data_IF_007566458489
#
_entry.id   IF_007566458489
#
_cell.length_a   1.000
_cell.length_b   1.000
_cell.length_c   1.000
_cell.angle_alpha   90.00
_cell.angle_beta   90.00
_cell.angle_gamma   90.00
#
_symmetry.space_group_name_H-M   'P 1'
#
loop_
_entity.id
_entity.type
_entity.pdbx_description
1 polymer ?
#
# COMPACT_ATOMS: atom_id res chain seq x y z
N UNK A 1 -21.17 -24.38 -40.62
CA UNK A 1 -21.66 -25.08 -41.44
C UNK A 1 -22.87 -25.06 -40.56
N UNK A 2 -24.03 -24.44 -41.78
CA UNK A 2 -25.68 -24.39 -40.67
C UNK A 2 -26.11 -26.08 -40.91
N UNK A 3 -26.41 -26.24 -40.04
CA UNK A 3 -26.95 -27.72 -39.85
C UNK A 3 -28.85 -27.56 -39.75
N UNK A 4 -29.82 -27.67 -40.15
CA UNK A 4 -31.00 -27.45 -40.27
C UNK A 4 -31.29 -28.54 -39.60
N UNK A 5 -32.02 -28.48 -38.17
CA UNK A 5 -32.46 -29.11 -37.45
C UNK A 5 -34.28 -29.25 -37.43
N UNK A 6 -35.02 -30.00 -37.98
CA UNK A 6 -36.39 -29.88 -38.04
C UNK A 6 -36.94 -30.72 -36.76
N UNK A 7 -37.44 -30.00 -35.98
CA UNK A 7 -37.85 -30.45 -34.64
C UNK A 7 -39.43 -31.54 -35.27
N UNK A 8 -40.32 -32.41 -34.32
CA UNK A 8 -41.13 -32.95 -34.63
C UNK A 8 -42.15 -32.43 -33.36
N UNK A 9 -43.03 -31.94 -33.62
CA UNK A 9 -43.64 -31.66 -32.80
C UNK A 9 -44.27 -32.07 -31.20
N UNK A 10 -43.22 -30.92 -30.06
CA UNK A 10 -43.84 -30.59 -29.03
C UNK A 10 -43.53 -29.33 -28.85
N UNK A 11 -44.95 -28.42 -28.66
CA UNK A 11 -44.90 -27.41 -28.16
C UNK A 11 -43.95 -26.72 -27.52
N UNK A 12 -42.92 -25.70 -28.41
CA UNK A 12 -41.80 -24.76 -27.30
C UNK A 12 -42.97 -23.49 -26.91
N UNK A 13 -43.34 -23.59 -25.74
CA UNK A 13 -44.10 -22.40 -24.93
C UNK A 13 -42.02 -21.98 -24.28
N UNK A 14 -41.86 -21.27 -25.37
CA UNK A 14 -40.63 -20.60 -25.20
C UNK A 14 -40.16 -19.10 -25.57
N UNK A 15 -40.05 -17.90 -24.77
CA UNK A 15 -40.57 -16.81 -25.42
C UNK A 15 -39.65 -16.12 -25.81
N UNK A 16 -39.53 -15.01 -26.00
CA UNK A 16 -39.18 -14.19 -27.39
C UNK A 16 -37.40 -14.47 -28.15
N UNK A 17 -37.23 -14.73 -26.66
CA UNK A 17 -35.39 -14.71 -26.78
C UNK A 17 -35.25 -15.26 -25.96
N UNK A 18 -34.94 -17.24 -25.97
CA UNK A 18 -34.49 -17.70 -24.88
C UNK A 18 -32.66 -18.23 -25.54
N UNK A 19 -31.74 -17.30 -24.82
CA UNK A 19 -30.33 -17.67 -24.78
C UNK A 19 -30.61 -18.90 -24.00
N UNK A 20 -30.21 -20.11 -24.53
CA UNK A 20 -29.71 -21.44 -24.25
C UNK A 20 -28.18 -21.39 -24.47
N UNK A 21 -27.47 -20.34 -23.55
CA UNK A 21 -26.04 -21.14 -23.28
C UNK A 21 -25.90 -22.37 -23.71
N UNK A 22 -25.44 -23.04 -24.09
CA UNK A 22 -25.47 -24.55 -24.59
C UNK A 22 -24.85 -25.58 -23.12
N UNK A 23 -25.78 -26.66 -22.94
CA UNK A 23 -24.90 -27.81 -22.31
C UNK A 23 -24.45 -28.67 -23.06
N UNK A 24 -22.83 -28.89 -22.34
CA UNK A 24 -21.91 -30.20 -22.44
C UNK A 24 -22.42 -31.11 -23.31
N UNK A 25 -22.85 -30.75 -24.64
CA UNK A 25 -23.14 -32.34 -25.45
C UNK A 25 -22.28 -33.59 -25.21
N UNK A 26 -22.32 -34.39 -24.50
CA UNK A 26 -21.45 -35.17 -23.60
C UNK A 26 -21.08 -36.61 -24.78
N UNK A 27 -21.74 -36.65 -26.22
CA UNK A 27 -22.05 -37.51 -26.97
C UNK A 27 -21.67 -37.48 -28.37
N UNK A 28 -20.92 -36.41 -28.97
CA UNK A 28 -20.25 -35.87 -29.98
C UNK A 28 -18.91 -34.92 -30.34
N UNK A 29 -18.06 -35.98 -30.69
CA UNK A 29 -17.15 -35.50 -30.83
C UNK A 29 -16.61 -34.21 -31.87
N UNK A 30 -17.57 -33.82 -32.27
CA UNK A 30 -18.02 -32.33 -32.82
C UNK A 30 -17.35 -31.39 -32.02
N UNK A 31 -17.87 -31.51 -30.58
CA UNK A 31 -18.25 -30.29 -30.08
C UNK A 31 -17.06 -30.22 -28.86
N UNK A 32 -15.58 -31.14 -29.39
CA UNK A 32 -14.67 -30.83 -28.56
C UNK A 32 -13.48 -30.17 -29.54
N UNK A 33 -13.00 -29.49 -29.03
CA UNK A 33 -11.02 -28.74 -30.07
C UNK A 33 -10.29 -30.15 -29.96
N UNK A 34 -9.16 -29.79 -31.19
CA UNK A 34 -8.85 -30.80 -31.61
C UNK A 34 -7.38 -31.61 -30.22
N UNK A 35 -7.38 -30.94 -29.60
CA UNK A 35 -6.73 -30.88 -28.30
C UNK A 35 -7.72 -31.97 -26.87
N UNK A 36 -9.16 -32.13 -27.57
CA UNK A 36 -9.60 -33.04 -26.67
C UNK A 36 -10.76 -32.36 -25.41
N UNK A 37 -10.02 -31.12 -25.21
CA UNK A 37 -10.96 -30.03 -24.42
C UNK A 37 -12.53 -29.48 -25.04
N UNK A 38 -13.15 -29.65 -24.01
CA UNK A 38 -14.75 -28.86 -24.44
C UNK A 38 -14.50 -28.05 -25.00
N UNK A 39 -15.90 -27.74 -26.22
CA UNK A 39 -15.86 -26.04 -27.05
C UNK A 39 -16.95 -25.63 -26.46
N UNK A 40 -16.68 -24.27 -25.98
CA UNK A 40 -17.70 -23.70 -25.69
C UNK A 40 -18.06 -23.11 -26.71
N UNK A 41 -19.67 -23.13 -27.06
CA UNK A 41 -20.50 -22.41 -28.26
C UNK A 41 -21.53 -21.58 -27.60
N UNK A 42 -21.27 -20.32 -27.87
CA UNK A 42 -22.57 -19.59 -28.24
C UNK A 42 -23.65 -19.79 -29.17
N UNK A 43 -24.70 -20.26 -28.72
CA UNK A 43 -25.85 -20.15 -29.62
C UNK A 43 -27.17 -19.52 -29.66
N UNK A 44 -27.35 -18.68 -30.62
CA UNK A 44 -28.37 -17.63 -30.42
C UNK A 44 -29.46 -18.75 -31.58
N UNK A 45 -30.54 -18.42 -31.34
CA UNK A 45 -32.06 -18.57 -31.92
C UNK A 45 -32.81 -17.85 -31.62
N UNK A 46 -33.22 -17.70 -33.33
CA UNK A 46 -33.72 -16.28 -34.20
C UNK A 46 -35.09 -17.69 -34.44
N UNK A 47 -36.30 -17.19 -33.81
CA UNK A 47 -38.03 -17.68 -34.29
C UNK A 47 -38.15 -16.74 -35.71
N UNK A 48 -38.49 -17.04 -36.65
CA UNK A 48 -38.92 -16.20 -38.02
C UNK A 48 -40.14 -17.12 -38.30
N UNK A 49 -41.12 -15.97 -38.79
CA UNK A 49 -42.45 -16.64 -39.10
C UNK A 49 -42.96 -16.65 -40.81
N UNK A 50 -42.44 -17.11 -41.57
CA UNK A 50 -42.64 -17.46 -43.02
C UNK A 50 -43.82 -17.28 -43.46
N UNK A 51 -44.08 -15.77 -44.34
CA UNK A 51 -45.26 -15.36 -44.83
C UNK A 51 -45.87 -16.16 -45.44
N UNK A 52 -45.14 -16.91 -46.29
CA UNK A 52 -45.67 -17.56 -47.44
C UNK A 52 -46.73 -18.46 -47.10
N UNK A 53 -46.01 -19.45 -46.08
CA UNK A 53 -46.58 -20.67 -45.89
C UNK A 53 -47.22 -20.87 -44.33
N UNK A 54 -47.04 -19.40 -43.67
CA UNK A 54 -46.97 -19.55 -42.18
C UNK A 54 -46.73 -20.01 -41.22
N UNK A 55 -45.74 -20.93 -41.54
CA UNK A 55 -44.89 -22.26 -40.93
C UNK A 55 -43.78 -21.26 -40.34
N UNK A 56 -43.62 -21.44 -39.09
CA UNK A 56 -41.96 -20.76 -38.01
C UNK A 56 -41.20 -21.46 -38.05
N UNK A 57 -39.93 -20.76 -38.44
CA UNK A 57 -38.58 -21.66 -38.99
C UNK A 57 -37.54 -20.42 -37.81
N UNK A 58 -36.64 -21.47 -37.41
CA UNK A 58 -35.85 -20.72 -36.56
C UNK A 58 -34.04 -21.04 -37.35
N UNK A 59 -33.61 -19.78 -37.27
CA UNK A 59 -32.06 -19.59 -37.58
C UNK A 59 -31.44 -19.83 -36.46
N UNK A 60 -30.80 -20.45 -36.65
CA UNK A 60 -29.31 -21.06 -35.68
C UNK A 60 -27.76 -20.18 -36.08
N UNK A 61 -27.38 -19.35 -35.21
CA UNK A 61 -26.28 -18.87 -35.33
C UNK A 61 -25.29 -19.54 -34.02
N UNK A 62 -24.18 -20.09 -34.36
CA UNK A 62 -23.44 -20.85 -33.54
C UNK A 62 -22.62 -20.26 -33.70
N UNK A 63 -21.57 -19.86 -32.77
CA UNK A 63 -20.06 -19.22 -32.58
C UNK A 63 -19.67 -19.87 -31.59
N UNK A 64 -18.15 -20.24 -32.10
CA UNK A 64 -17.04 -20.87 -31.03
C UNK A 64 -16.48 -19.44 -30.17
N UNK A 65 -16.88 -19.66 -28.93
CA UNK A 65 -15.85 -18.69 -27.98
C UNK A 65 -15.27 -19.10 -27.29
N UNK A 66 -14.55 -20.18 -26.97
CA UNK A 66 -13.66 -21.30 -26.03
C UNK A 66 -12.20 -19.76 -26.25
N UNK A 67 -11.78 -19.71 -26.98
CA UNK A 67 -10.50 -18.77 -26.88
C UNK A 67 -10.79 -17.50 -26.00
N UNK A 68 -12.04 -16.95 -26.21
CA UNK A 68 -12.47 -15.69 -25.55
C UNK A 68 -12.62 -16.03 -23.72
N UNK A 69 -13.61 -16.95 -23.77
CA UNK A 69 -13.72 -17.42 -22.70
C UNK A 69 -12.69 -17.50 -21.99
N UNK A 70 -11.76 -18.87 -22.25
CA UNK A 70 -10.08 -19.25 -21.54
C UNK A 70 -9.76 -17.78 -21.21
N UNK A 71 -9.89 -16.90 -22.32
CA UNK A 71 -8.56 -15.47 -21.99
C UNK A 71 -9.24 -14.90 -20.94
N UNK A 72 -10.74 -14.57 -21.21
CA UNK A 72 -11.42 -13.85 -19.77
C UNK A 72 -11.28 -14.68 -18.34
N UNK A 73 -11.11 -15.80 -18.43
CA UNK A 73 -11.28 -16.51 -16.88
C UNK A 73 -9.45 -16.66 -16.54
N UNK A 74 -8.59 -16.47 -17.40
CA UNK A 74 -7.08 -16.23 -16.83
C UNK A 74 -6.98 -14.75 -16.71
N UNK A 75 -7.51 -13.46 -17.58
CA UNK A 75 -7.36 -12.41 -17.24
C UNK A 75 -8.26 -12.18 -15.64
N UNK A 76 -9.32 -12.70 -15.63
CA UNK A 76 -10.19 -12.43 -13.77
C UNK A 76 -9.38 -13.46 -12.78
N UNK A 77 -8.42 -14.24 -13.03
CA UNK A 77 -7.66 -15.20 -12.17
C UNK A 77 -6.19 -13.99 -12.31
N UNK A 78 -5.49 -13.49 -12.82
CA UNK A 78 -4.43 -12.46 -12.88
C UNK A 78 -4.90 -11.63 -11.93
N UNK A 79 -6.20 -10.50 -11.71
CA UNK A 79 -6.81 -9.17 -11.76
C UNK A 79 -6.85 -10.11 -10.01
N UNK A 80 -7.73 -11.09 -9.31
CA UNK A 80 -7.51 -11.43 -8.37
C UNK A 80 -6.05 -11.76 -7.51
N UNK A 81 -5.57 -11.99 -8.00
CA UNK A 81 -4.21 -12.53 -7.52
C UNK A 81 -3.43 -10.84 -7.28
N UNK A 82 -3.81 -9.74 -7.89
CA UNK A 82 -2.96 -8.30 -7.91
C UNK A 82 -3.56 -7.66 -6.65
N UNK A 83 -5.47 -8.05 -6.94
CA UNK A 83 -6.29 -7.75 -5.47
C UNK A 83 -5.54 -8.45 -4.24
N UNK A 84 -5.22 -9.39 -3.97
CA UNK A 84 -4.87 -9.71 -3.02
C UNK A 84 -3.26 -9.30 -2.54
N UNK A 85 -2.45 -8.83 -3.60
CA UNK A 85 -1.52 -8.70 -3.33
C UNK A 85 -1.16 -7.49 -2.72
N UNK A 86 -2.27 -6.85 -3.07
CA UNK A 86 -2.26 -5.08 -2.87
C UNK A 86 -2.51 -4.96 -1.32
N UNK A 87 -3.89 -6.30 -0.52
CA UNK A 87 -4.48 -6.12 0.14
C UNK A 87 -3.62 -6.72 1.15
N UNK A 88 -2.79 -7.45 0.98
CA UNK A 88 -1.15 -7.84 1.66
C UNK A 88 -0.53 -6.57 2.10
N UNK A 89 0.09 -6.10 1.16
CA UNK A 89 1.23 -4.60 1.40
C UNK A 89 0.50 -3.66 2.25
N UNK A 90 -0.62 -3.52 1.96
CA UNK A 90 -1.09 -2.19 2.82
C UNK A 90 -1.51 -2.68 4.40
N UNK A 91 -2.04 -4.24 4.71
CA UNK A 91 -1.89 -4.66 5.82
C UNK A 91 -0.42 -4.65 6.21
N UNK A 92 0.46 -4.72 5.59
CA UNK A 92 2.01 -4.88 6.26
C UNK A 92 2.53 -3.55 6.19
N UNK A 93 2.19 -2.27 5.33
CA UNK A 93 2.45 -0.93 5.79
C UNK A 93 1.32 -0.13 7.08
N UNK A 94 0.44 -0.12 7.16
CA UNK A 94 -0.16 -0.68 8.26
C UNK A 94 0.74 -1.07 9.33
N UNK A 95 1.04 -2.35 9.58
CA UNK A 95 1.60 -2.66 10.96
C UNK A 95 3.16 -1.84 10.82
N UNK A 96 3.44 -1.64 10.05
CA UNK A 96 4.87 -1.01 10.05
C UNK A 96 4.64 0.32 10.55
N UNK A 97 4.02 0.89 9.88
CA UNK A 97 3.22 2.53 10.34
C UNK A 97 3.23 2.56 11.92
N UNK A 98 2.50 1.70 12.36
CA UNK A 98 2.22 1.25 13.76
C UNK A 98 3.38 1.33 14.58
N UNK A 99 3.97 0.10 14.63
CA UNK A 99 5.62 -0.38 14.71
C UNK A 99 6.49 1.28 14.97
N UNK A 100 6.74 2.00 13.79
CA UNK A 100 7.53 3.24 13.39
C UNK A 100 6.46 4.50 14.66
N UNK A 101 5.64 4.52 15.21
CA UNK A 101 5.11 5.12 15.72
C UNK A 101 5.24 5.00 16.71
N UNK A 102 4.96 3.95 17.56
CA UNK A 102 5.30 3.31 18.95
C UNK A 102 6.89 3.82 19.14
N UNK A 103 7.81 3.03 17.61
CA UNK A 103 9.27 3.28 18.22
C UNK A 103 9.71 4.44 18.15
N UNK A 104 9.17 5.80 17.60
CA UNK A 104 9.08 6.90 17.69
C UNK A 104 8.62 8.10 18.90
N UNK A 105 7.36 7.54 19.24
CA UNK A 105 7.05 7.45 20.80
C UNK A 105 7.82 7.11 22.15
N UNK A 106 8.14 5.94 21.91
CA UNK A 106 9.06 5.97 22.79
C UNK A 106 10.59 5.89 22.83
N UNK A 107 11.31 6.78 21.73
CA UNK A 107 12.41 7.55 21.69
C UNK A 107 12.44 8.75 22.12
N UNK A 108 11.02 9.88 21.99
CA UNK A 108 10.88 10.82 22.57
C UNK A 108 10.93 10.57 23.93
N UNK A 109 10.19 9.64 24.37
CA UNK A 109 10.22 9.84 25.69
C UNK A 109 11.50 9.53 26.64
N UNK A 110 12.08 8.75 25.98
CA UNK A 110 13.50 8.26 26.33
C UNK A 110 14.43 9.87 25.76
N UNK A 111 14.14 10.66 25.11
CA UNK A 111 15.17 11.68 24.76
C UNK A 111 14.48 12.97 25.78
N UNK A 112 13.22 12.95 26.36
CA UNK A 112 12.91 13.87 27.78
C UNK A 112 13.66 13.34 28.84
N UNK A 113 14.11 12.01 28.87
CA UNK A 113 14.53 11.79 30.18
C UNK A 113 16.12 11.77 30.55
N UNK A 114 16.67 12.11 28.85
CA UNK A 114 17.84 12.44 28.86
C UNK A 114 18.33 13.61 29.06
N UNK A 115 17.65 14.90 29.16
CA UNK A 115 17.09 16.25 29.48
C UNK A 115 17.95 16.55 30.82
N UNK A 116 18.01 15.71 31.76
CA UNK A 116 18.10 15.62 33.12
C UNK A 116 19.30 15.49 33.15
N UNK A 117 20.38 16.09 33.79
CA UNK A 117 22.09 16.09 34.11
C UNK A 117 21.89 16.04 35.78
N UNK A 118 22.03 15.16 36.49
CA UNK A 118 22.39 15.13 37.80
C UNK A 118 23.66 16.11 38.46
N UNK A 119 23.41 17.58 38.71
CA UNK A 119 24.73 18.25 38.62
C UNK A 119 24.97 18.35 40.68
N UNK A 120 25.76 18.60 40.47
CA UNK A 120 26.38 18.75 42.52
C UNK A 120 25.97 20.62 42.34
N UNK A 121 25.16 20.94 43.37
CA UNK A 121 24.78 21.94 43.71
C UNK A 121 25.95 22.86 44.33
N UNK A 122 27.12 22.72 45.09
CA UNK A 122 27.88 23.29 45.69
C UNK A 122 29.22 23.19 44.38
N UNK A 123 29.79 22.16 43.54
CA UNK A 123 30.84 22.50 42.80
C UNK A 123 30.48 22.64 41.21
N UNK A 124 29.10 22.15 40.67
CA UNK A 124 28.70 22.06 39.61
C UNK A 124 28.77 20.97 38.77
N UNK A 125 29.65 19.92 39.07
CA UNK A 125 29.68 18.75 38.28
C UNK A 125 28.95 18.14 37.75
N UNK A 126 28.95 17.45 36.93
CA UNK A 126 27.92 16.39 36.08
C UNK A 126 28.41 15.19 36.92
N UNK A 127 27.29 14.64 37.17
CA UNK A 127 27.35 12.84 37.39
C UNK A 127 26.87 12.27 36.16
N UNK A 128 28.02 11.22 35.56
CA UNK A 128 28.12 10.39 34.48
C UNK A 128 26.92 9.18 34.75
N UNK A 129 27.08 8.24 33.94
CA UNK A 129 26.12 6.93 34.18
C UNK A 129 26.27 6.28 34.92
N UNK A 130 28.25 6.09 34.97
CA UNK A 130 28.72 5.18 35.70
C UNK A 130 28.93 5.76 36.76
N UNK A 131 28.58 7.09 37.86
CA UNK A 131 28.61 7.59 38.66
C UNK A 131 29.46 8.13 39.33
N UNK A 132 30.26 8.43 37.83
CA UNK A 132 31.69 9.54 38.55
C UNK A 132 31.13 11.27 38.26
N UNK A 133 31.67 11.87 38.70
CA UNK A 133 31.85 13.34 38.85
C UNK A 133 32.85 13.98 37.92
N UNK A 134 32.39 14.49 36.62
CA UNK A 134 33.35 15.27 35.88
C UNK A 134 32.71 17.10 35.71
N UNK A 135 33.87 17.45 35.18
CA UNK A 135 33.66 18.44 34.96
C UNK A 135 32.73 19.49 33.77
N UNK A 136 31.86 20.44 33.91
CA UNK A 136 31.06 20.36 33.07
C UNK A 136 31.58 20.38 31.62
N UNK A 137 32.79 21.30 30.97
CA UNK A 137 33.04 21.61 29.79
C UNK A 137 33.63 20.19 29.46
N UNK A 138 34.01 19.22 30.07
CA UNK A 138 34.57 17.86 29.62
C UNK A 138 33.56 16.96 29.32
N UNK A 139 32.60 16.93 29.77
CA UNK A 139 31.42 16.21 30.00
C UNK A 139 30.62 16.33 28.51
N UNK A 140 29.96 17.99 28.05
CA UNK A 140 29.71 18.72 27.01
C UNK A 140 30.51 18.56 26.03
N UNK A 141 32.25 18.11 25.85
CA UNK A 141 33.16 18.03 24.77
C UNK A 141 32.99 16.64 24.48
N UNK A 142 32.88 15.60 25.24
CA UNK A 142 32.91 14.40 24.81
C UNK A 142 31.21 14.06 24.64
N UNK A 143 30.50 14.59 24.75
CA UNK A 143 28.92 14.32 24.37
C UNK A 143 28.17 15.12 23.36
N UNK A 144 28.74 16.03 22.83
CA UNK A 144 28.49 17.24 22.00
C UNK A 144 29.54 17.37 20.70
N UNK A 145 29.26 18.49 19.88
CA UNK A 145 30.20 19.04 18.84
C UNK A 145 30.47 20.43 19.30
N UNK A 146 30.06 21.35 20.87
CA UNK A 146 30.59 22.04 20.82
C UNK A 146 31.83 22.69 21.04
N UNK A 147 32.52 23.66 21.16
CA UNK A 147 33.64 24.36 21.45
C UNK A 147 33.64 25.20 22.28
N UNK A 148 33.99 25.66 23.54
CA UNK A 148 34.37 26.26 25.11
C UNK A 148 35.73 27.04 24.37
N UNK A 149 35.17 28.49 24.01
CA UNK A 149 36.08 29.63 24.82
C UNK A 149 36.05 29.94 25.95
N UNK A 150 37.43 30.16 26.92
CA UNK A 150 37.65 31.14 28.01
C UNK A 150 36.93 32.76 27.70
N UNK A 151 35.98 33.18 28.19
CA UNK A 151 35.78 34.63 28.40
C UNK A 151 35.87 34.97 30.42
N UNK A 152 35.48 36.43 30.41
CA UNK A 152 35.32 36.48 31.83
C UNK A 152 33.93 37.31 31.54
N UNK A 153 32.85 37.29 32.53
CA UNK A 153 31.83 37.88 32.27
C UNK A 153 31.96 39.61 33.25
N UNK A 154 30.93 40.49 32.59
CA UNK A 154 31.17 42.07 32.86
C UNK A 154 31.09 41.63 34.62
N UNK A 155 30.18 40.94 35.55
CA UNK A 155 30.08 41.06 37.41
C UNK A 155 31.44 40.47 37.68
N UNK A 156 32.02 39.61 37.03
CA UNK A 156 33.08 38.87 37.07
C UNK A 156 34.91 39.47 37.01
N UNK A 157 34.61 40.15 36.07
CA UNK A 157 35.43 41.53 35.62
C UNK A 157 35.28 42.55 36.84
N UNK A 158 34.36 42.98 37.28
CA UNK A 158 34.29 44.22 38.10
C UNK A 158 34.69 43.29 39.58
N UNK A 159 34.50 42.04 39.97
CA UNK A 159 34.55 41.87 40.98
C UNK A 159 36.00 40.78 41.67
N UNK A 160 36.65 41.04 40.18
CA UNK A 160 38.22 40.29 40.65
C UNK A 160 38.61 41.12 40.12
N UNK A 161 38.80 41.75 38.70
CA UNK A 161 39.55 43.35 38.34
C UNK A 161 39.05 44.21 38.27
N UNK A 162 38.79 45.02 39.36
CA UNK A 162 37.44 46.21 39.70
C UNK A 162 38.34 47.76 38.75
N UNK A 163 39.91 47.33 38.77
CA UNK A 163 40.65 48.53 38.30
C UNK A 163 40.79 48.54 36.79
N UNK A 164 40.12 47.87 36.39
CA UNK A 164 39.46 47.32 35.20
C UNK A 164 38.59 48.16 34.19
N UNK A 165 37.06 48.21 35.04
CA UNK A 165 35.81 48.49 35.06
C UNK A 165 35.51 50.26 34.49
N UNK A 166 36.60 50.68 34.48
CA UNK A 166 36.86 52.15 34.60
C UNK A 166 36.64 52.86 33.21
N UNK A 167 37.45 52.14 32.23
CA UNK A 167 37.88 52.24 30.71
C UNK A 167 36.70 52.54 29.81
N UNK A 168 35.87 51.79 29.45
CA UNK A 168 34.97 51.85 28.11
C UNK A 168 34.04 52.88 28.11
N UNK A 169 33.71 53.62 28.87
CA UNK A 169 32.91 55.22 28.50
C UNK A 169 33.46 56.15 27.79
N UNK A 170 34.73 55.83 27.54
CA UNK A 170 35.92 57.06 26.67
C UNK A 170 35.81 56.77 25.58
N UNK A 171 35.27 55.31 24.84
CA UNK A 171 35.51 54.88 23.63
C UNK A 171 34.05 54.82 22.60
N UNK A 172 33.07 54.59 23.37
CA UNK A 172 31.72 54.63 22.22
C UNK A 172 31.34 56.38 21.83
N UNK A 173 31.80 57.09 21.67
CA UNK A 173 31.91 58.34 20.87
C UNK A 173 32.93 59.27 19.97
N UNK A 174 33.42 57.97 19.38
CA UNK A 174 34.13 58.55 18.20
C UNK A 174 34.16 57.67 17.01
#
# INVERSE_FOLDING_TARGET
MCKWVRFRNHALLFGPTTVKTALETTDNDASRLPSGKPRIQHTTVNKFLDPDTGAYLALFSIQDVTSLTVALDTNRQALRRVEAEIEERKRAEEALEKTVSELRAASQEVEALRGIFPICASCKKIRDDQGYWTQLESYFHKHSIAEFSHGICPDCLEKLYPQYTDQDEAKAKT
#
